data_IF_755661885794
#
_entry.id   IF_755661885794
#
_cell.length_a   1.000
_cell.length_b   1.000
_cell.length_c   1.000
_cell.angle_alpha   90.00
_cell.angle_beta   90.00
_cell.angle_gamma   90.00
#
_symmetry.space_group_name_H-M   'P 1'
#
loop_
_entity.id
_entity.type
_entity.pdbx_description
1 polymer ?
#
# COMPACT_ATOMS: atom_id res chain seq x y z
N UNK A 1 6.91 -54.41 -6.11
CA UNK A 1 6.01 -54.47 -6.60
C UNK A 1 4.38 -54.76 -6.05
N UNK A 2 3.61 -53.67 -5.51
CA UNK A 2 2.22 -53.95 -5.02
C UNK A 2 1.44 -53.07 -5.53
N UNK A 3 0.99 -53.51 -6.55
CA UNK A 3 -0.60 -52.30 -7.01
C UNK A 3 -1.58 -52.77 -6.55
N UNK A 4 -2.25 -51.61 -5.76
CA UNK A 4 -3.41 -51.67 -5.34
C UNK A 4 -3.95 -50.58 -6.39
N UNK A 5 -5.09 -51.42 -7.44
CA UNK A 5 -6.19 -51.34 -8.18
C UNK A 5 -7.44 -51.62 -7.60
N UNK A 6 -8.10 -50.16 -6.94
CA UNK A 6 -9.39 -50.49 -6.81
C UNK A 6 -10.40 -48.97 -6.62
N UNK A 7 -11.25 -48.87 -7.41
CA UNK A 7 -11.99 -47.86 -6.56
C UNK A 7 -12.02 -46.55 -5.58
N UNK A 8 -12.45 -45.24 -6.48
CA UNK A 8 -13.23 -44.59 -6.60
C UNK A 8 -13.50 -43.60 -7.67
N UNK A 9 -13.87 -43.90 -9.00
CA UNK A 9 -13.99 -43.41 -10.22
C UNK A 9 -16.03 -43.39 -9.77
N UNK A 10 -16.53 -42.60 -8.82
CA UNK A 10 -17.82 -42.43 -8.98
C UNK A 10 -18.62 -41.28 -7.94
N UNK A 11 -18.58 -40.20 -8.07
CA UNK A 11 -19.15 -39.20 -8.04
C UNK A 11 -18.99 -37.73 -9.04
N UNK A 12 -19.48 -38.41 -10.12
CA UNK A 12 -19.69 -36.43 -11.37
C UNK A 12 -20.39 -37.63 -12.03
N UNK A 13 -22.15 -37.80 -11.54
CA UNK A 13 -22.89 -37.94 -12.56
C UNK A 13 -24.39 -37.53 -11.96
N UNK A 14 -23.93 -37.19 -11.00
CA UNK A 14 -25.66 -36.49 -10.12
C UNK A 14 -25.84 -35.04 -9.98
N UNK A 15 -25.12 -34.28 -10.45
CA UNK A 15 -25.64 -32.78 -10.30
C UNK A 15 -25.38 -32.06 -11.79
N UNK A 16 -25.42 -32.99 -12.63
CA UNK A 16 -25.63 -31.79 -14.35
C UNK A 16 -27.10 -31.38 -15.09
N UNK A 17 -28.09 -32.13 -13.74
CA UNK A 17 -29.42 -31.34 -13.89
C UNK A 17 -30.04 -29.96 -13.18
N UNK A 18 -29.43 -29.61 -12.71
CA UNK A 18 -29.73 -28.49 -12.08
C UNK A 18 -28.98 -27.07 -12.57
N UNK A 19 -27.61 -27.14 -13.04
CA UNK A 19 -27.79 -25.58 -14.09
C UNK A 19 -27.94 -25.23 -15.36
N UNK A 20 -27.97 -24.42 -15.53
CA UNK A 20 -29.02 -23.87 -16.99
C UNK A 20 -27.12 -23.99 -17.93
N UNK A 21 -27.34 -24.09 -18.97
CA UNK A 21 -25.80 -24.43 -20.51
C UNK A 21 -25.30 -23.27 -20.25
N UNK A 22 -25.79 -22.00 -19.81
CA UNK A 22 -24.97 -20.63 -19.67
C UNK A 22 -24.04 -21.13 -18.43
N UNK A 23 -24.49 -20.96 -17.13
CA UNK A 23 -23.67 -21.53 -15.97
C UNK A 23 -22.59 -23.10 -16.32
N UNK A 24 -23.76 -23.76 -16.51
CA UNK A 24 -22.27 -24.81 -16.77
C UNK A 24 -20.97 -24.60 -17.98
N UNK A 25 -21.40 -24.10 -18.52
CA UNK A 25 -20.29 -23.41 -19.90
C UNK A 25 -19.20 -22.38 -19.21
N UNK A 26 -19.76 -21.44 -18.14
CA UNK A 26 -19.72 -20.28 -17.76
C UNK A 26 -18.37 -21.26 -16.29
N UNK A 27 -18.56 -22.08 -15.62
CA UNK A 27 -17.90 -22.67 -14.98
C UNK A 27 -17.31 -23.62 -15.09
N UNK A 28 -17.33 -24.47 -16.84
CA UNK A 28 -16.00 -24.76 -17.04
C UNK A 28 -15.24 -24.34 -17.71
N UNK A 29 -15.58 -23.11 -17.95
CA UNK A 29 -14.34 -22.33 -18.73
C UNK A 29 -13.33 -21.85 -17.23
N UNK A 30 -13.58 -21.15 -16.21
CA UNK A 30 -13.31 -21.50 -15.10
C UNK A 30 -12.83 -22.36 -14.06
N UNK A 31 -12.93 -23.57 -14.14
CA UNK A 31 -12.58 -24.29 -13.61
C UNK A 31 -11.62 -25.30 -12.43
N UNK A 32 -10.66 -24.62 -13.72
CA UNK A 32 -8.99 -24.84 -13.10
C UNK A 32 -8.49 -23.30 -12.38
N UNK A 33 -8.77 -22.88 -12.79
CA UNK A 33 -9.00 -21.50 -11.76
C UNK A 33 -9.19 -21.04 -10.57
N UNK A 34 -10.70 -21.49 -10.58
CA UNK A 34 -11.53 -22.12 -9.12
C UNK A 34 -11.35 -22.99 -8.73
N UNK A 35 -10.68 -24.41 -8.75
CA UNK A 35 -9.74 -24.68 -7.83
C UNK A 35 -8.38 -24.96 -7.55
N UNK A 36 -7.91 -23.94 -8.25
CA UNK A 36 -6.95 -23.34 -7.60
C UNK A 36 -6.70 -22.58 -6.32
N UNK A 37 -7.73 -21.55 -5.95
CA UNK A 37 -8.14 -20.91 -4.77
C UNK A 37 -8.63 -21.55 -4.02
N UNK A 38 -7.95 -21.82 -2.82
CA UNK A 38 -8.40 -21.61 -1.26
C UNK A 38 -9.54 -21.49 -1.25
N UNK A 39 -10.70 -21.40 -1.02
CA UNK A 39 -12.36 -20.57 -0.27
C UNK A 39 -12.18 -19.55 0.98
N UNK A 40 -11.51 -20.08 1.65
CA UNK A 40 -11.05 -19.57 2.74
C UNK A 40 -9.82 -17.94 2.52
N UNK A 41 -9.30 -17.70 1.61
CA UNK A 41 -8.63 -16.80 0.94
C UNK A 41 -9.58 -15.72 0.63
N UNK A 42 -10.58 -16.18 -0.16
CA UNK A 42 -12.08 -15.07 -0.96
C UNK A 42 -12.66 -14.15 0.26
N UNK A 43 -12.08 -14.46 1.61
CA UNK A 43 -13.30 -13.85 2.52
C UNK A 43 -11.87 -13.78 3.57
N UNK A 44 -11.12 -13.47 3.07
CA UNK A 44 -9.53 -13.46 4.41
C UNK A 44 -9.37 -11.88 4.28
N UNK A 45 -9.26 -11.39 5.66
CA UNK A 45 -8.82 -9.88 5.88
C UNK A 45 -7.33 -9.60 5.62
N UNK A 46 -6.31 -10.97 5.94
CA UNK A 46 -5.40 -11.07 5.83
C UNK A 46 -4.48 -10.23 4.46
N UNK A 47 -3.31 -9.89 4.86
CA UNK A 47 -2.61 -9.34 3.62
C UNK A 47 -1.85 -10.25 2.65
N UNK A 48 -1.39 -11.33 3.50
CA UNK A 48 -0.71 -12.75 2.92
C UNK A 48 -1.20 -13.22 2.37
N UNK A 49 -2.91 -13.77 2.44
CA UNK A 49 -3.83 -14.24 1.87
C UNK A 49 -4.43 -13.69 0.26
N UNK A 50 -4.60 -12.12 0.64
CA UNK A 50 -4.77 -11.35 -0.26
C UNK A 50 -3.45 -11.70 -1.55
N UNK A 51 -2.44 -11.61 -1.14
CA UNK A 51 -1.20 -11.72 -1.90
C UNK A 51 -1.29 -13.22 -2.23
N UNK A 52 -1.59 -13.76 -1.69
CA UNK A 52 -1.33 -15.45 -2.63
C UNK A 52 -2.58 -15.42 -3.16
N UNK A 53 -4.11 -14.64 -2.88
CA UNK A 53 -4.82 -14.16 -3.99
C UNK A 53 -4.74 -14.07 -5.55
N UNK A 54 -4.02 -12.99 -5.57
CA UNK A 54 -3.43 -12.02 -6.30
C UNK A 54 -2.50 -12.87 -7.76
N UNK A 55 -1.95 -13.80 -6.30
CA UNK A 55 -0.56 -14.24 -7.44
C UNK A 55 -1.56 -15.76 -7.87
N UNK A 56 -2.24 -16.12 -7.60
CA UNK A 56 -3.12 -17.80 -8.17
C UNK A 56 -4.20 -16.77 -8.84
N UNK A 57 -4.46 -15.55 -8.96
CA UNK A 57 -5.21 -15.14 -10.50
C UNK A 57 -4.34 -14.35 -11.33
N UNK A 58 -4.05 -14.07 -11.00
CA UNK A 58 -2.21 -13.86 -12.50
C UNK A 58 -1.38 -14.92 -12.99
N UNK A 59 -2.08 -16.27 -12.63
CA UNK A 59 -1.30 -17.46 -12.89
C UNK A 59 -1.83 -18.07 -14.24
N UNK A 60 -1.75 -18.67 -15.51
CA UNK A 60 -1.98 -19.12 -16.46
C UNK A 60 -3.14 -19.35 -16.59
N UNK A 61 -3.37 -20.63 -15.63
CA UNK A 61 -4.59 -21.27 -15.28
C UNK A 61 -6.31 -20.37 -14.84
N UNK A 62 -5.48 -19.40 -14.54
CA UNK A 62 -6.69 -17.81 -14.61
C UNK A 62 -6.88 -16.71 -15.42
N UNK A 63 -6.31 -17.30 -16.33
CA UNK A 63 -6.05 -16.19 -17.65
C UNK A 63 -7.80 -15.75 -18.40
N UNK A 64 -8.27 -16.88 -18.55
CA UNK A 64 -9.72 -17.25 -19.05
C UNK A 64 -10.67 -16.45 -18.40
N UNK A 65 -10.19 -15.99 -16.71
CA UNK A 65 -11.05 -15.84 -15.58
C UNK A 65 -10.37 -14.40 -15.93
N UNK A 66 -9.52 -13.96 -15.45
CA UNK A 66 -8.74 -11.97 -15.23
C UNK A 66 -9.41 -11.82 -16.61
N UNK A 67 -9.68 -12.44 -17.91
CA UNK A 67 -9.76 -11.94 -19.20
C UNK A 67 -11.27 -11.04 -19.34
N UNK A 68 -12.22 -11.87 -18.43
CA UNK A 68 -13.62 -11.76 -18.30
C UNK A 68 -14.11 -10.85 -16.68
N UNK A 69 -13.08 -10.71 -16.10
CA UNK A 69 -12.95 -10.10 -14.34
C UNK A 69 -13.76 -8.91 -14.70
N UNK A 70 -14.08 -7.86 -15.30
CA UNK A 70 -14.11 -6.85 -16.11
C UNK A 70 -16.13 -6.88 -16.41
N UNK A 71 -16.16 -8.26 -16.71
CA UNK A 71 -17.58 -8.43 -17.32
C UNK A 71 -19.23 -8.61 -15.89
N UNK A 72 -19.45 -7.69 -16.03
CA UNK A 72 -20.80 -7.22 -14.88
C UNK A 72 -21.78 -8.70 -14.99
N UNK A 73 -21.66 -9.96 -15.83
CA UNK A 73 -22.78 -10.23 -16.04
C UNK A 73 -22.55 -12.00 -16.04
N UNK A 74 -23.19 -13.18 -15.01
CA UNK A 74 -22.72 -13.96 -15.02
C UNK A 74 -23.69 -14.92 -15.89
N UNK A 75 -23.19 -16.25 -16.66
CA UNK A 75 -24.27 -17.25 -16.82
C UNK A 75 -24.72 -17.79 -16.18
N UNK A 76 -24.55 -18.00 -14.80
CA UNK A 76 -25.14 -18.68 -13.54
C UNK A 76 -26.17 -17.35 -13.17
N UNK A 77 -27.58 -17.31 -12.78
CA UNK A 77 -28.45 -17.12 -12.11
C UNK A 77 -28.33 -16.60 -10.57
N UNK A 78 -28.02 -15.40 -10.39
CA UNK A 78 -28.04 -15.50 -9.01
C UNK A 78 -29.60 -15.66 -7.98
N UNK A 79 -30.38 -15.35 -8.81
CA UNK A 79 -31.68 -15.67 -8.37
C UNK A 79 -32.07 -16.96 -8.54
N UNK A 80 -31.77 -17.87 -8.77
CA UNK A 80 -32.44 -18.86 -9.18
C UNK A 80 -31.04 -20.07 -8.13
N UNK A 81 -32.04 -20.66 -7.41
CA UNK A 81 -31.37 -20.92 -5.42
C UNK A 81 -30.45 -22.16 -6.17
N UNK A 82 -30.22 -22.88 -6.99
CA UNK A 82 -29.13 -24.16 -7.90
C UNK A 82 -28.06 -23.61 -7.94
N UNK A 83 -27.90 -22.51 -8.98
CA UNK A 83 -26.86 -21.72 -9.89
C UNK A 83 -26.73 -20.60 -8.52
N UNK A 84 -27.60 -20.12 -7.37
CA UNK A 84 -26.65 -18.67 -7.01
C UNK A 84 -25.15 -18.94 -6.23
N UNK A 85 -25.32 -19.73 -5.87
CA UNK A 85 -24.05 -20.60 -4.93
C UNK A 85 -23.14 -19.89 -6.07
N UNK A 86 -22.56 -21.00 -7.32
CA UNK A 86 -21.96 -20.85 -8.52
C UNK A 86 -21.74 -19.22 -9.07
N UNK A 87 -23.07 -18.74 -9.39
CA UNK A 87 -23.31 -17.27 -9.59
C UNK A 87 -22.20 -16.21 -8.32
N UNK A 88 -22.45 -16.74 -7.31
CA UNK A 88 -21.76 -15.58 -6.05
C UNK A 88 -20.07 -15.81 -6.24
N UNK A 89 -20.04 -16.84 -6.37
CA UNK A 89 -18.73 -17.32 -6.05
C UNK A 89 -18.31 -16.83 -7.73
N UNK A 90 -18.51 -16.76 -8.58
CA UNK A 90 -17.51 -15.62 -10.17
C UNK A 90 -17.81 -14.52 -9.87
N UNK A 91 -18.93 -14.06 -9.11
CA UNK A 91 -19.28 -13.02 -8.83
C UNK A 91 -17.84 -11.95 -7.71
N UNK A 92 -18.03 -12.47 -6.61
CA UNK A 92 -17.06 -12.29 -5.58
C UNK A 92 -15.72 -13.09 -6.35
N UNK A 93 -15.42 -13.31 -6.56
CA UNK A 93 -14.07 -13.79 -7.36
C UNK A 93 -13.45 -12.53 -8.36
N UNK A 94 -14.36 -12.09 -9.41
CA UNK A 94 -14.07 -10.94 -9.74
C UNK A 94 -14.09 -9.58 -8.78
N UNK A 95 -15.27 -9.15 -8.42
CA UNK A 95 -15.04 -8.42 -6.99
C UNK A 95 -13.59 -7.99 -6.30
N UNK A 96 -12.81 -9.36 -6.00
CA UNK A 96 -11.88 -9.55 -5.01
C UNK A 96 -10.70 -9.30 -5.56
N UNK A 97 -10.75 -9.72 -7.18
CA UNK A 97 -9.55 -9.54 -8.46
C UNK A 97 -9.87 -7.88 -8.63
N UNK A 98 -10.99 -7.54 -9.37
CA UNK A 98 -11.45 -5.81 -9.18
C UNK A 98 -10.83 -4.74 -8.34
N UNK A 99 -10.73 -5.41 -7.04
CA UNK A 99 -10.14 -4.54 -5.43
C UNK A 99 -9.12 -5.07 -5.83
N UNK A 100 -8.26 -6.05 -5.24
CA UNK A 100 -6.73 -6.00 -5.43
C UNK A 100 -5.68 -6.10 -6.01
N UNK A 101 -6.28 -6.95 -6.97
CA UNK A 101 -5.65 -7.46 -8.41
C UNK A 101 -4.99 -6.83 -9.62
N UNK A 102 -5.92 -6.02 -10.26
CA UNK A 102 -6.47 -5.16 -11.17
C UNK A 102 -5.25 -4.60 -11.46
N UNK A 103 -4.54 -4.84 -12.59
CA UNK A 103 -3.01 -3.92 -13.19
C UNK A 103 -3.92 -3.29 -14.76
N UNK A 104 -3.13 -1.97 -15.14
CA UNK A 104 -2.99 -1.47 -16.36
C UNK A 104 -2.77 -2.38 -17.41
N UNK A 105 -2.06 -1.42 -18.62
CA UNK A 105 -1.75 -2.01 -19.63
C UNK A 105 -0.22 -2.40 -19.50
N UNK A 106 0.13 -1.71 -18.93
CA UNK A 106 1.81 -2.29 -18.69
C UNK A 106 1.89 -3.30 -17.89
N UNK A 107 1.49 -4.10 -16.91
CA UNK A 107 1.02 -4.79 -15.58
C UNK A 107 1.52 -4.37 -14.94
N UNK A 108 1.10 -2.71 -14.42
CA UNK A 108 1.25 -2.22 -12.77
C UNK A 108 0.03 -2.41 -12.29
N UNK A 109 -0.05 -2.60 -11.19
CA UNK A 109 -1.34 -2.29 -10.29
C UNK A 109 -2.09 -0.87 -10.36
N UNK A 110 -3.50 -1.49 -10.66
CA UNK A 110 -3.93 0.39 -10.62
C UNK A 110 -4.07 0.78 -8.97
N UNK A 111 -3.86 2.25 -9.34
CA UNK A 111 -3.60 2.95 -7.88
C UNK A 111 -4.27 2.56 -6.44
N UNK A 112 -6.03 2.32 -6.72
CA UNK A 112 -6.91 2.09 -6.19
C UNK A 112 -6.72 0.94 -5.29
N UNK A 113 -6.12 -0.50 -6.20
CA UNK A 113 -6.23 -1.33 -6.20
C UNK A 113 -4.73 -1.37 -5.19
N UNK A 114 -3.70 -0.74 -5.03
CA UNK A 114 -2.48 -0.60 -4.53
C UNK A 114 -2.63 -0.03 -3.08
N UNK A 115 -3.64 1.34 -2.91
CA UNK A 115 -3.59 1.76 -1.50
C UNK A 115 -4.56 0.64 -0.83
N UNK A 116 -5.56 -0.24 -1.41
CA UNK A 116 -6.15 -1.08 -0.73
C UNK A 116 -5.22 -2.16 -0.38
N UNK A 117 -4.77 -3.00 -1.13
CA UNK A 117 -3.16 -3.38 -0.86
C UNK A 117 -2.35 -3.02 0.68
N UNK A 118 -1.82 -1.61 0.54
CA UNK A 118 -1.34 -0.95 1.28
C UNK A 118 -2.16 -1.38 2.87
N UNK A 119 -3.41 -1.04 2.92
CA UNK A 119 -4.14 -0.85 3.83
C UNK A 119 -4.18 -2.66 4.47
N UNK A 120 -3.86 -3.34 3.96
CA UNK A 120 -3.80 -4.63 3.99
C UNK A 120 -2.94 -5.02 5.07
N UNK A 121 -1.58 -4.75 4.83
CA UNK A 121 -0.31 -4.28 5.04
C UNK A 121 0.53 -5.38 4.08
N UNK A 122 -0.37 -5.47 3.10
CA UNK A 122 0.44 -6.13 1.73
C UNK A 122 1.75 -5.04 0.84
N UNK A 123 2.46 -5.53 0.72
CA UNK A 123 3.46 -5.51 -0.22
C UNK A 123 3.64 -5.53 -1.38
N UNK A 124 2.45 -4.92 -2.15
CA UNK A 124 2.41 -5.03 -3.33
C UNK A 124 4.03 -4.24 -3.54
N UNK A 125 4.95 -4.55 -3.62
CA UNK A 125 6.85 -4.58 -4.05
C UNK A 125 6.30 -4.41 -5.72
N UNK A 126 5.83 -3.05 -6.27
CA UNK A 126 5.62 -1.93 -7.89
C UNK A 126 4.63 -1.39 -7.62
N UNK A 127 4.07 -1.11 -5.81
CA UNK A 127 4.11 0.58 -5.77
C UNK A 127 3.62 0.69 -4.54
N UNK A 128 4.84 1.77 -4.08
CA UNK A 128 4.58 2.36 -2.74
C UNK A 128 4.16 3.98 -3.05
N UNK A 129 3.19 4.26 -2.35
CA UNK A 129 3.09 5.55 -2.98
C UNK A 129 4.45 6.30 -2.60
N UNK A 130 4.29 7.80 -3.33
CA UNK A 130 5.63 8.56 -3.55
C UNK A 130 6.57 8.04 -4.51
N UNK A 131 6.26 6.83 -5.13
CA UNK A 131 6.89 5.94 -6.36
C UNK A 131 7.02 6.40 -7.40
N UNK A 132 5.30 7.34 -8.08
CA UNK A 132 4.60 7.32 -9.33
C UNK A 132 4.48 9.15 -9.29
N UNK A 133 5.91 9.39 -9.29
CA UNK A 133 5.70 11.33 -9.66
C UNK A 133 6.51 11.24 -11.53
N UNK A 134 6.47 12.47 -11.97
CA UNK A 134 6.95 12.51 -13.31
C UNK A 134 7.43 14.02 -12.56
N UNK A 135 9.09 14.48 -13.57
CA UNK A 135 9.87 15.34 -12.97
C UNK A 135 9.33 16.48 -12.57
N UNK A 136 8.33 16.94 -13.83
CA UNK A 136 7.47 18.06 -13.31
C UNK A 136 6.72 18.42 -12.31
N UNK A 137 6.60 17.79 -11.25
CA UNK A 137 5.58 17.79 -10.15
C UNK A 137 6.80 17.58 -9.28
N UNK A 138 8.01 17.92 -9.21
CA UNK A 138 8.68 17.96 -7.99
C UNK A 138 8.92 19.40 -8.16
N UNK A 139 8.55 20.11 -7.02
CA UNK A 139 9.08 21.32 -6.89
C UNK A 139 10.03 21.44 -5.26
N UNK A 140 10.17 22.84 -5.70
CA UNK A 140 11.70 22.93 -4.78
C UNK A 140 11.34 23.26 -3.07
N UNK A 141 12.03 23.07 -2.64
CA UNK A 141 11.55 22.76 -1.08
C UNK A 141 12.33 23.72 0.18
N UNK A 142 12.43 24.51 0.97
CA UNK A 142 12.98 25.48 1.85
C UNK A 142 13.34 24.59 3.09
N UNK A 143 14.61 24.60 3.72
CA UNK A 143 15.13 24.16 4.51
C UNK A 143 14.10 24.24 6.04
N UNK A 144 13.33 25.01 5.79
CA UNK A 144 12.28 25.55 6.85
C UNK A 144 10.98 24.80 6.87
N UNK A 145 11.29 23.46 5.83
CA UNK A 145 9.64 22.35 5.87
C UNK A 145 10.24 21.46 7.03
N UNK A 146 11.43 21.43 6.89
CA UNK A 146 12.29 19.90 8.28
C UNK A 146 12.76 21.07 9.39
N UNK A 147 12.21 22.49 9.60
CA UNK A 147 12.67 22.85 10.87
C UNK A 147 11.54 22.42 11.83
N UNK A 148 12.59 22.36 13.05
CA UNK A 148 12.39 21.65 14.10
C UNK A 148 13.34 20.83 15.55
N UNK A 149 12.92 19.83 16.01
CA UNK A 149 14.31 19.30 16.48
C UNK A 149 13.85 17.72 16.58
N UNK A 150 14.79 17.03 16.32
CA UNK A 150 14.87 15.58 15.80
C UNK A 150 15.72 14.60 16.75
N UNK A 151 15.09 13.47 16.55
CA UNK A 151 16.03 12.47 17.32
C UNK A 151 15.87 11.19 16.28
N UNK A 152 17.09 10.30 16.05
CA UNK A 152 17.24 8.97 15.97
C UNK A 152 17.13 8.30 16.92
N UNK A 153 15.93 6.81 16.34
CA UNK A 153 15.57 5.81 16.88
C UNK A 153 16.56 4.70 16.68
N UNK A 154 17.46 5.04 16.08
CA UNK A 154 18.77 3.79 15.99
C UNK A 154 19.16 3.44 17.41
N UNK A 155 19.14 4.37 18.58
CA UNK A 155 19.19 3.97 20.01
C UNK A 155 18.26 3.03 20.95
N UNK A 156 17.32 2.97 20.20
CA UNK A 156 16.30 2.65 20.73
C UNK A 156 16.12 1.12 19.82
N UNK A 157 16.86 1.40 18.55
CA UNK A 157 16.28 0.02 17.63
C UNK A 157 17.81 -1.42 18.63
N UNK A 158 18.84 -0.82 19.07
CA UNK A 158 20.14 -0.81 19.47
C UNK A 158 19.94 -1.90 20.64
N UNK A 159 19.10 -0.80 22.19
CA UNK A 159 18.65 -1.32 22.65
C UNK A 159 17.32 -2.31 22.61
N UNK A 160 17.06 -2.59 21.71
CA UNK A 160 15.48 -3.53 21.83
C UNK A 160 14.38 -3.19 21.95
N UNK A 161 13.92 -1.95 21.92
CA UNK A 161 12.86 -0.82 22.02
C UNK A 161 11.88 -0.95 21.21
N UNK A 162 12.36 -1.45 19.79
CA UNK A 162 11.54 -0.99 18.59
C UNK A 162 11.09 -2.41 18.52
N UNK A 163 11.52 -3.75 19.30
CA UNK A 163 11.34 -5.16 18.77
C UNK A 163 10.28 -5.50 18.57
N UNK A 164 8.58 -4.77 18.88
CA UNK A 164 7.59 -4.98 19.09
C UNK A 164 7.00 -4.84 17.19
N UNK A 165 7.94 -3.70 16.92
CA UNK A 165 7.20 -3.26 15.62
C UNK A 165 8.07 -4.21 14.63
N UNK A 166 8.91 -4.88 14.87
CA UNK A 166 9.21 -5.57 13.72
C UNK A 166 8.66 -7.17 13.71
N UNK A 167 8.45 -7.46 14.82
CA UNK A 167 7.37 -8.35 15.21
C UNK A 167 6.08 -8.55 14.48
N UNK A 168 5.82 -7.32 14.37
CA UNK A 168 4.09 -6.79 14.25
C UNK A 168 4.32 -6.85 12.58
N UNK A 169 5.69 -6.31 11.81
CA UNK A 169 6.17 -5.75 10.76
C UNK A 169 6.26 -8.14 9.98
N UNK A 170 6.98 -8.53 10.75
CA UNK A 170 7.20 -9.74 10.13
C UNK A 170 5.88 -10.73 10.23
N UNK A 171 4.79 -10.64 11.52
CA UNK A 171 3.63 -11.30 11.40
C UNK A 171 2.52 -10.74 9.89
N UNK A 172 2.57 -9.14 9.91
CA UNK A 172 1.72 -9.11 9.06
C UNK A 172 2.42 -9.41 7.27
N UNK A 173 3.22 -8.72 7.42
CA UNK A 173 3.82 -9.40 5.49
C UNK A 173 4.48 -10.25 5.52
N UNK A 174 5.29 -11.72 6.49
CA UNK A 174 5.12 -12.50 5.84
C UNK A 174 6.55 -12.96 5.45
N UNK A 175 7.40 -11.98 4.71
CA UNK A 175 8.79 -12.18 3.66
C UNK A 175 9.71 -12.24 4.35
N UNK A 176 9.69 -11.92 5.69
CA UNK A 176 10.83 -11.76 6.70
C UNK A 176 10.82 -12.38 8.30
N UNK A 177 11.32 -12.64 8.80
CA UNK A 177 11.40 -12.47 10.43
C UNK A 177 11.66 -11.29 10.49
N UNK A 178 11.02 -11.46 12.30
CA UNK A 178 11.41 -10.54 13.20
C UNK A 178 12.70 -9.72 13.31
N UNK A 179 13.56 -10.68 12.84
CA UNK A 179 15.26 -10.86 13.18
C UNK A 179 15.93 -10.65 11.94
N UNK A 180 15.35 -10.69 10.53
CA UNK A 180 15.52 -9.87 9.47
C UNK A 180 15.38 -9.00 9.12
N UNK A 181 13.91 -8.21 9.68
CA UNK A 181 13.79 -7.24 9.53
C UNK A 181 14.51 -5.99 10.65
N UNK A 182 14.84 -6.74 11.42
CA UNK A 182 15.78 -5.73 12.66
C UNK A 182 16.99 -5.57 11.82
N UNK A 183 17.41 -6.60 11.46
CA UNK A 183 19.08 -6.19 10.32
C UNK A 183 18.80 -5.40 9.93
N UNK A 184 18.06 -5.72 9.08
CA UNK A 184 17.91 -4.57 7.29
C UNK A 184 17.54 -3.14 8.10
N UNK A 185 16.85 -2.92 9.16
CA UNK A 185 16.45 -1.30 9.57
C UNK A 185 17.85 -0.90 10.24
N UNK A 186 18.41 -2.15 11.60
CA UNK A 186 19.50 -1.67 11.65
C UNK A 186 21.20 -1.16 10.71
N UNK A 187 20.41 -1.58 9.54
CA UNK A 187 21.47 -1.10 8.52
C UNK A 187 21.43 0.18 7.76
N UNK A 188 20.26 -0.07 7.63
CA UNK A 188 19.51 1.41 6.97
C UNK A 188 19.69 2.59 8.32
N UNK A 189 19.23 2.64 9.49
CA UNK A 189 19.51 3.37 10.55
C UNK A 189 20.77 3.65 11.06
N UNK A 190 21.61 3.48 10.50
CA UNK A 190 23.12 3.60 11.44
C UNK A 190 23.48 4.49 10.64
N UNK A 191 23.57 5.82 12.25
CA UNK A 191 24.12 6.81 11.82
C UNK A 191 25.21 7.26 13.46
N UNK A 192 26.21 7.99 13.32
CA UNK A 192 26.59 8.44 14.48
C UNK A 192 25.95 9.64 14.97
N UNK A 193 24.79 10.34 14.40
CA UNK A 193 23.98 11.47 14.47
C UNK A 193 22.83 11.17 15.23
N UNK A 194 22.88 11.49 16.79
CA UNK A 194 21.71 11.01 17.61
C UNK A 194 21.01 12.19 17.32
N UNK A 195 21.20 13.46 16.97
CA UNK A 195 19.95 14.29 17.09
C UNK A 195 20.13 15.39 15.78
N UNK A 196 19.15 16.22 15.54
CA UNK A 196 19.38 17.28 14.41
C UNK A 196 18.01 18.65 14.96
N UNK A 197 18.20 19.58 14.77
CA UNK A 197 17.93 20.67 15.01
C UNK A 197 17.91 21.84 13.99
N UNK A 198 16.85 22.04 13.55
CA UNK A 198 17.38 22.56 12.23
C UNK A 198 16.22 24.06 12.71
N UNK A 199 16.72 25.34 12.50
CA UNK A 199 16.14 26.71 12.27
C UNK A 199 16.75 27.75 11.48
N UNK A 200 15.68 28.29 10.57
CA UNK A 200 15.76 28.79 9.18
C UNK A 200 16.92 27.89 8.29
N UNK A 201 18.31 28.67 8.09
CA UNK A 201 19.25 28.27 7.34
C UNK A 201 19.89 27.26 8.29
N UNK A 202 19.81 27.00 9.23
CA UNK A 202 20.87 26.34 10.11
C UNK A 202 20.72 24.76 10.69
N UNK A 203 21.47 24.08 10.43
CA UNK A 203 21.30 22.81 10.89
C UNK A 203 22.07 22.27 11.97
N UNK A 204 22.09 21.89 13.10
CA UNK A 204 23.00 21.42 14.45
C UNK A 204 22.58 20.04 14.54
N UNK A 205 23.86 19.82 14.57
CA UNK A 205 24.27 17.76 14.85
C UNK A 205 24.54 17.62 16.20
N UNK A 206 24.18 16.55 16.61
CA UNK A 206 24.23 16.00 17.96
C UNK A 206 24.71 14.77 17.64
N UNK A 207 26.02 14.78 18.11
CA UNK A 207 26.37 12.91 17.86
C UNK A 207 26.65 12.20 19.20
N UNK A 208 26.83 10.95 18.79
CA UNK A 208 26.61 9.88 19.74
C UNK A 208 27.76 9.97 21.02
N UNK A 209 29.13 10.29 20.53
CA UNK A 209 29.91 10.95 21.30
C UNK A 209 29.71 12.50 21.90
N UNK A 210 28.62 12.90 21.85
CA UNK A 210 28.13 14.16 22.58
C UNK A 210 28.87 15.37 21.91
N UNK A 211 29.56 15.19 20.76
CA UNK A 211 29.90 16.06 20.01
C UNK A 211 28.89 16.93 19.83
N UNK A 212 28.95 18.45 19.53
CA UNK A 212 28.13 19.35 18.39
C UNK A 212 28.58 20.12 17.35
N UNK A 213 28.18 20.20 16.27
CA UNK A 213 28.47 20.62 15.46
C UNK A 213 27.63 21.49 14.80
N UNK A 214 27.39 22.64 13.78
CA UNK A 214 26.45 23.33 12.91
C UNK A 214 27.42 24.04 11.92
N UNK A 215 26.22 24.28 10.73
CA UNK A 215 26.37 25.13 9.74
C UNK A 215 25.08 25.99 9.23
N UNK A 216 25.11 26.79 8.36
CA UNK A 216 24.28 27.53 7.89
C UNK A 216 24.51 26.57 6.34
N UNK A 217 23.50 26.21 5.79
CA UNK A 217 23.44 25.42 4.83
C UNK A 217 23.04 26.01 3.32
N UNK A 218 23.28 25.78 2.48
CA UNK A 218 22.82 26.46 0.91
C UNK A 218 22.15 24.96 0.32
N UNK A 219 20.99 25.89 -0.24
CA UNK A 219 19.86 24.78 -0.79
C UNK A 219 20.70 24.73 -2.58
N UNK A 220 20.71 23.10 -2.94
CA UNK A 220 21.04 22.57 -4.19
C UNK A 220 20.04 22.27 -5.08
N UNK A 221 18.70 22.43 -4.71
CA UNK A 221 17.16 21.32 -5.04
C UNK A 221 17.30 20.31 -4.86
N UNK A 222 16.26 19.68 -5.82
CA UNK A 222 15.57 18.57 -5.84
C UNK A 222 16.73 17.36 -6.37
N UNK A 223 16.89 16.39 -6.24
CA UNK A 223 17.52 15.35 -6.81
C UNK A 223 16.41 14.10 -7.20
N UNK A 224 16.41 13.69 -7.65
CA UNK A 224 15.26 12.54 -8.16
C UNK A 224 16.27 11.56 -8.09
N UNK A 225 15.89 10.43 -7.70
CA UNK A 225 16.58 9.11 -7.80
C UNK A 225 15.54 8.30 -8.31
N UNK A 226 15.84 7.42 -9.41
CA UNK A 226 15.19 5.97 -9.55
C UNK A 226 16.18 4.92 -9.14
N UNK A 227 15.06 4.17 -8.06
CA UNK A 227 15.48 3.12 -7.16
C UNK A 227 15.80 1.62 -8.50
N UNK A 228 16.84 0.99 -7.87
CA UNK A 228 16.33 -0.43 -8.53
C UNK A 228 15.26 -1.13 -8.44
N UNK A 229 14.66 -1.19 -7.06
CA UNK A 229 13.17 -1.72 -6.90
C UNK A 229 11.99 -1.43 -8.02
N UNK A 230 12.73 -0.03 -8.56
CA UNK A 230 11.80 0.42 -9.47
C UNK A 230 10.61 1.45 -9.22
N UNK A 231 11.17 1.74 -8.14
CA UNK A 231 10.81 3.13 -7.44
C UNK A 231 11.35 4.35 -7.73
N UNK A 232 10.59 5.44 -7.35
CA UNK A 232 11.40 6.89 -7.53
C UNK A 232 11.20 7.74 -6.02
N UNK A 233 11.82 8.83 -5.86
CA UNK A 233 11.90 9.68 -4.48
C UNK A 233 12.52 10.99 -5.08
N UNK A 234 12.44 11.92 -4.44
CA UNK A 234 12.84 13.58 -4.63
C UNK A 234 13.75 13.74 -3.04
N UNK A 235 14.47 13.46 -3.29
CA UNK A 235 15.52 14.11 -2.55
C UNK A 235 16.16 15.72 -2.28
N UNK A 236 15.95 16.46 -1.28
CA UNK A 236 16.50 17.68 -1.09
C UNK A 236 17.88 18.11 -0.99
N UNK A 237 18.19 18.49 -1.41
CA UNK A 237 20.09 19.25 -1.39
C UNK A 237 20.80 20.18 -0.67
N UNK A 238 21.35 19.79 0.09
CA UNK A 238 21.95 21.15 0.95
C UNK A 238 23.40 20.80 1.26
N UNK A 239 23.96 22.40 1.00
CA UNK A 239 25.57 22.36 1.57
C UNK A 239 26.19 23.06 2.46
N UNK A 240 26.90 22.36 3.45
CA UNK A 240 27.58 23.44 4.56
C UNK A 240 28.30 24.71 4.02
N UNK A 241 27.76 26.40 4.31
CA UNK A 241 28.68 27.20 4.03
C UNK A 241 29.67 27.16 4.59
N UNK A 242 29.78 26.93 6.06
CA UNK A 242 31.10 26.56 6.63
C UNK A 242 31.43 24.91 6.71
N UNK A 243 32.58 24.70 5.76
CA UNK A 243 33.19 23.37 5.62
C UNK A 243 33.77 22.73 6.70
N UNK A 244 34.31 23.86 7.40
CA UNK A 244 35.37 23.46 8.84
C UNK A 244 34.54 23.18 10.08
N UNK A 245 33.22 23.51 10.07
CA UNK A 245 32.50 23.51 11.22
C UNK A 245 32.90 22.21 12.05
N UNK A 246 33.13 21.35 11.20
CA UNK A 246 32.63 19.69 11.73
C UNK A 246 31.42 18.94 11.35
N UNK A 247 30.64 19.81 10.60
CA UNK A 247 29.13 19.92 10.80
C UNK A 247 29.08 18.76 9.43
N UNK A 248 28.55 17.98 9.09
CA UNK A 248 28.40 17.16 7.84
C UNK A 248 28.45 18.18 6.20
N UNK A 249 29.11 18.28 5.37
CA UNK A 249 29.28 18.90 4.50
C UNK A 249 28.03 18.72 3.61
N UNK A 250 28.21 17.48 2.96
CA UNK A 250 26.83 17.49 1.87
C UNK A 250 25.85 16.66 2.65
N UNK A 251 24.30 17.09 2.85
CA UNK A 251 23.56 16.49 3.25
C UNK A 251 22.09 16.75 2.45
N UNK A 252 21.49 15.45 2.54
CA UNK A 252 20.09 15.14 1.99
C UNK A 252 19.14 14.80 2.01
N UNK A 253 18.35 15.41 2.62
CA UNK A 253 16.45 14.75 3.19
C UNK A 253 15.64 14.19 2.16
N UNK A 254 14.95 13.72 2.33
CA UNK A 254 13.89 12.77 2.04
C UNK A 254 12.46 12.35 2.99
N UNK A 255 11.87 12.79 2.76
CA UNK A 255 10.66 12.84 4.30
C UNK A 255 9.43 12.60 3.41
N UNK A 256 9.55 11.83 2.15
CA UNK A 256 8.61 11.20 1.09
C UNK A 256 7.56 11.92 0.71
N UNK A 257 8.04 13.67 0.64
CA UNK A 257 6.90 14.88 0.07
C UNK A 257 7.72 15.14 -1.07
N UNK A 258 7.08 15.52 -2.05
CA UNK A 258 7.51 16.43 -3.10
C UNK A 258 7.21 17.77 -3.71
N UNK A 259 6.45 18.22 -2.85
CA UNK A 259 5.93 19.86 -2.81
C UNK A 259 6.44 20.42 -1.39
N UNK A 260 6.52 21.98 -1.04
CA UNK A 260 6.60 22.51 -0.23
C UNK A 260 5.60 21.91 0.67
N UNK A 261 5.77 21.85 2.20
CA UNK A 261 5.32 21.06 3.22
C UNK A 261 5.68 20.67 4.49
N UNK A 262 5.50 20.39 6.19
CA UNK A 262 6.09 20.12 7.06
C UNK A 262 6.27 18.79 6.94
N UNK A 263 7.70 18.66 7.17
CA UNK A 263 7.83 16.99 7.59
C UNK A 263 7.67 16.74 8.84
N UNK A 264 6.90 15.44 8.58
CA UNK A 264 6.48 14.39 9.79
C UNK A 264 7.68 14.05 10.17
N UNK A 265 8.43 13.16 9.56
CA UNK A 265 9.88 12.15 9.71
C UNK A 265 10.69 12.30 8.44
N UNK A 266 12.20 12.01 8.56
CA UNK A 266 12.77 12.27 7.62
C UNK A 266 13.89 11.33 7.23
N UNK A 267 14.41 10.75 6.64
CA UNK A 267 15.66 10.23 6.08
C UNK A 267 16.52 11.30 6.03
N UNK A 268 17.68 11.18 6.40
CA UNK A 268 18.78 12.31 6.04
C UNK A 268 20.21 11.50 6.00
N UNK A 269 20.70 11.80 4.66
CA UNK A 269 21.87 10.80 4.40
C UNK A 269 23.10 12.35 4.05
N UNK A 270 24.22 12.01 4.77
CA UNK A 270 25.14 12.98 5.02
C UNK A 270 26.55 12.59 4.76
N UNK A 271 27.57 13.30 4.23
CA UNK A 271 29.08 13.20 4.38
C UNK A 271 29.84 14.39 4.26
N UNK A 272 30.99 14.10 4.78
CA UNK A 272 32.26 15.32 5.07
C UNK A 272 32.91 15.53 3.68
N UNK A 273 32.66 14.66 2.61
CA UNK A 273 33.93 14.75 1.43
C UNK A 273 33.22 14.72 0.14
N UNK A 274 32.06 13.84 -0.18
CA UNK A 274 31.12 14.40 -1.46
C UNK A 274 30.13 13.53 -1.53
N UNK A 275 28.90 13.87 -2.22
CA UNK A 275 27.92 13.29 -2.66
C UNK A 275 28.39 11.56 -2.43
N UNK A 276 29.25 11.46 -3.55
CA UNK A 276 29.32 10.26 -4.35
C UNK A 276 30.15 9.09 -2.95
N UNK A 277 30.28 9.74 -1.71
CA UNK A 277 30.67 9.37 -0.61
C UNK A 277 29.22 8.56 0.43
N UNK A 278 27.74 8.98 -0.01
CA UNK A 278 26.73 8.73 0.23
C UNK A 278 26.41 7.21 -0.34
N UNK A 279 25.63 6.33 0.69
CA UNK A 279 24.95 4.95 0.35
C UNK A 279 23.90 5.40 0.59
N UNK A 280 23.24 5.77 -1.03
CA UNK A 280 21.84 6.13 -1.20
C UNK A 280 21.05 4.84 -0.66
N UNK A 281 21.32 3.51 -1.14
CA UNK A 281 20.47 2.55 -1.25
C UNK A 281 20.18 1.69 0.25
N UNK A 282 21.83 1.38 0.68
CA UNK A 282 21.99 0.73 1.70
C UNK A 282 21.94 1.53 3.03
N UNK A 283 22.27 3.12 3.34
CA UNK A 283 22.22 3.92 4.39
C UNK A 283 21.44 5.02 4.56
N UNK A 284 20.20 4.91 5.33
CA UNK A 284 19.18 6.15 5.32
C UNK A 284 18.67 6.29 6.75
N UNK A 285 19.06 6.77 7.53
CA UNK A 285 19.01 6.74 8.39
C UNK A 285 18.12 8.09 8.99
N UNK A 286 16.80 7.44 9.58
CA UNK A 286 16.00 8.33 9.92
C UNK A 286 15.56 8.92 11.01
N UNK A 287 14.71 10.07 11.38
CA UNK A 287 14.85 11.02 12.49
C UNK A 287 12.98 11.52 12.35
N UNK A 288 12.61 11.51 13.86
CA UNK A 288 11.61 11.87 14.14
C UNK A 288 11.69 13.15 14.62
N UNK A 289 9.99 13.39 15.24
CA UNK A 289 10.04 14.79 16.29
C UNK A 289 10.58 14.08 17.87
N UNK A 290 11.72 15.01 18.15
CA UNK A 290 11.92 14.82 19.97
C UNK A 290 11.16 14.53 20.91
N UNK A 291 9.85 14.97 20.38
CA UNK A 291 8.85 14.95 21.71
C UNK A 291 7.94 13.45 21.21
N UNK A 292 8.35 12.68 19.72
CA UNK A 292 7.98 11.41 19.83
C UNK A 292 8.39 10.23 20.87
N UNK A 293 6.63 9.64 21.25
CA UNK A 293 6.73 8.37 22.03
C UNK A 293 7.79 7.34 21.41
N UNK A 294 7.96 6.08 22.46
CA UNK A 294 8.45 4.78 21.98
C UNK A 294 7.53 4.22 20.88
N UNK A 295 6.19 4.24 21.49
CA UNK A 295 4.80 3.97 21.03
C UNK A 295 4.26 4.09 19.27
N UNK A 296 4.91 5.83 19.61
CA UNK A 296 4.72 6.39 18.10
C UNK A 296 5.66 5.74 17.25
N UNK A 297 7.18 5.73 17.99
CA UNK A 297 8.34 5.30 16.20
C UNK A 297 7.67 3.89 16.37
N UNK A 298 7.03 2.81 17.53
CA UNK A 298 6.52 1.27 16.89
C UNK A 298 6.21 1.90 15.96
N UNK A 299 4.42 2.11 16.15
CA UNK A 299 3.13 1.92 15.04
C UNK A 299 3.92 3.03 13.67
N UNK A 300 4.53 3.97 13.56
CA UNK A 300 4.96 4.34 12.45
C UNK A 300 6.02 3.09 11.91
N UNK A 301 6.82 2.59 12.52
CA UNK A 301 7.77 0.87 11.95
C UNK A 301 6.87 -0.13 11.48
N UNK A 302 6.24 -0.09 12.44
CA UNK A 302 5.00 -1.34 12.12
C UNK A 302 4.20 -1.48 11.35
N UNK A 303 4.14 -0.58 10.78
CA UNK A 303 2.24 -0.09 9.77
C UNK A 303 1.66 -0.87 10.59
N UNK A 304 1.10 -0.87 11.71
CA UNK A 304 0.07 -0.91 12.08
C UNK A 304 -0.77 0.67 13.11
N UNK A 305 -1.81 1.04 12.25
CA UNK A 305 -2.61 2.40 12.03
C UNK A 305 -1.78 3.59 12.87
N UNK A 306 -2.04 4.75 11.91
CA UNK A 306 -1.41 6.41 12.07
C UNK A 306 -2.79 6.37 13.09
N UNK A 307 -2.90 5.96 14.38
CA UNK A 307 -3.50 6.99 15.72
C UNK A 307 -3.12 7.63 16.11
N UNK A 308 -2.61 8.98 16.04
CA UNK A 308 -2.21 10.17 16.96
C UNK A 308 -2.89 11.06 17.61
N UNK A 309 -3.76 10.97 18.85
CA UNK A 309 -4.68 11.68 19.40
C UNK A 309 -3.73 12.95 19.51
N UNK A 310 -2.74 13.65 18.67
CA UNK A 310 -2.59 15.04 18.58
C UNK A 310 -3.40 15.53 17.28
N UNK A 311 -3.37 16.76 17.54
CA UNK A 311 -4.19 17.75 16.74
C UNK A 311 -3.79 18.20 15.27
N UNK A 312 -2.88 17.13 14.18
CA UNK A 312 -3.16 17.17 13.17
C UNK A 312 -4.52 16.28 12.37
N UNK A 313 -4.70 17.08 11.05
CA UNK A 313 -6.32 16.45 10.58
C UNK A 313 -6.47 15.09 10.28
N UNK A 314 -7.69 14.31 10.61
CA UNK A 314 -8.16 13.26 9.22
C UNK A 314 -7.68 13.65 8.59
N UNK A 315 -7.74 15.02 7.45
CA UNK A 315 -7.29 15.01 6.10
C UNK A 315 -6.12 14.66 4.95
N UNK A 316 -4.73 13.58 5.84
CA UNK A 316 -3.82 13.71 5.48
C UNK A 316 -4.10 12.20 4.73
N UNK A 317 -4.33 11.14 5.35
CA UNK A 317 -4.91 9.93 4.52
C UNK A 317 -5.66 10.22 3.65
N UNK A 318 -6.60 10.77 3.74
CA UNK A 318 -8.03 11.18 2.87
C UNK A 318 -7.52 11.86 2.05
N UNK A 319 -6.49 12.70 1.56
CA UNK A 319 -5.74 13.24 0.91
C UNK A 319 -5.27 11.76 -0.11
N UNK A 320 -4.10 11.02 0.49
CA UNK A 320 -4.02 10.25 -0.30
C UNK A 320 -4.82 9.19 -0.68
N UNK A 321 -6.09 8.60 -0.07
CA UNK A 321 -6.82 7.47 -0.82
C UNK A 321 -7.48 8.76 -2.01
N UNK A 322 -7.71 10.00 -1.95
CA UNK A 322 -8.26 10.78 -3.24
C UNK A 322 -7.37 10.97 -4.30
N UNK A 323 -6.14 11.01 -3.86
CA UNK A 323 -5.41 10.99 -4.91
C UNK A 323 -5.42 9.48 -6.07
N UNK A 324 -4.75 8.24 -5.27
CA UNK A 324 -5.12 7.13 -5.66
C UNK A 324 -6.62 7.23 -6.74
N UNK A 325 -7.84 7.50 -5.91
CA UNK A 325 -8.94 7.77 -7.17
C UNK A 325 -8.92 8.90 -8.47
N UNK A 326 -8.17 9.75 -8.08
CA UNK A 326 -7.90 10.56 -9.34
C UNK A 326 -7.15 9.73 -9.96
N UNK A 327 -6.08 9.31 -10.07
CA UNK A 327 -4.48 8.29 -10.75
C UNK A 327 -5.35 7.45 -11.45
N UNK A 328 -5.96 6.68 -10.36
CA UNK A 328 -7.33 5.45 -11.16
C UNK A 328 -8.41 5.53 -12.20
N UNK A 329 -9.00 6.96 -11.78
CA UNK A 329 -9.60 7.52 -12.91
C UNK A 329 -9.06 7.84 -14.55
N UNK A 330 -7.70 8.00 -14.33
CA UNK A 330 -6.77 8.46 -15.32
C UNK A 330 -6.72 7.42 -16.22
N UNK A 331 -6.53 6.52 -15.57
CA UNK A 331 -5.70 5.48 -16.17
C UNK A 331 -6.54 4.48 -16.59
N UNK A 332 -7.00 3.96 -18.52
CA UNK A 332 -7.51 3.56 -18.82
C UNK A 332 -8.64 2.28 -18.07
N UNK A 333 -7.67 1.33 -18.04
CA UNK A 333 -7.73 0.07 -17.76
C UNK A 333 -8.01 -0.37 -16.03
N UNK A 334 -8.08 0.91 -15.53
CA UNK A 334 -8.13 0.99 -14.19
C UNK A 334 -9.26 2.13 -13.67
N UNK A 335 -9.47 2.76 -14.66
CA UNK A 335 -10.89 3.68 -14.74
C UNK A 335 -12.07 2.08 -15.41
N UNK A 336 -11.82 1.50 -16.23
CA UNK A 336 -13.03 0.67 -16.47
C UNK A 336 -13.39 -0.07 -15.29
N UNK A 337 -12.16 -0.81 -14.59
CA UNK A 337 -12.08 -2.06 -13.74
C UNK A 337 -12.89 -1.15 -12.30
N UNK A 338 -12.63 -0.06 -12.32
CA UNK A 338 -13.65 1.27 -11.40
C UNK A 338 -15.58 0.90 -11.54
N UNK A 339 -15.28 0.94 -12.76
CA UNK A 339 -16.95 1.19 -13.37
C UNK A 339 -17.55 -0.40 -13.01
N UNK A 340 -17.17 -1.31 -13.11
CA UNK A 340 -16.96 -2.75 -13.21
C UNK A 340 -17.60 -3.12 -11.94
N UNK A 341 -16.56 -2.87 -11.02
CA UNK A 341 -16.32 -2.98 -9.54
C UNK A 341 -17.68 -2.77 -8.95
N UNK A 342 -18.17 -1.12 -9.54
CA UNK A 342 -19.45 -0.58 -8.48
C UNK A 342 -20.76 -0.95 -8.95
N UNK A 343 -20.82 -1.40 -10.59
CA UNK A 343 -21.59 -2.73 -10.88
C UNK A 343 -21.80 -3.85 -10.16
N UNK A 344 -20.49 -4.50 -9.99
CA UNK A 344 -20.92 -5.81 -9.17
C UNK A 344 -21.16 -6.35 -8.03
N UNK A 345 -20.80 -4.73 -6.98
CA UNK A 345 -20.92 -4.60 -6.14
C UNK A 345 -22.82 -4.48 -5.50
N UNK A 346 -23.32 -3.70 -6.58
CA UNK A 346 -24.81 -3.40 -6.55
C UNK A 346 -25.20 -5.12 -6.83
N UNK A 347 -24.83 -5.26 -8.25
CA UNK A 347 -25.21 -6.88 -8.41
C UNK A 347 -25.23 -7.93 -7.55
N UNK A 348 -24.13 -8.13 -6.70
CA UNK A 348 -23.91 -8.91 -5.48
C UNK A 348 -25.21 -8.20 -3.92
N UNK A 349 -25.54 -6.70 -3.75
CA UNK A 349 -25.76 -6.20 -3.22
C UNK A 349 -25.25 -6.32 -1.55
N UNK A 350 -23.38 -5.59 -1.83
CA UNK A 350 -22.56 -6.08 -0.72
C UNK A 350 -23.12 -4.07 -0.80
N UNK A 351 -22.79 -4.37 1.11
CA UNK A 351 -23.08 -3.18 1.94
C UNK A 351 -22.11 -1.89 1.55
N UNK A 352 -21.06 -2.47 0.90
CA UNK A 352 -19.80 -1.86 0.38
C UNK A 352 -19.88 -0.59 -0.86
N UNK A 353 -20.82 -0.93 -1.17
CA UNK A 353 -21.36 -0.19 -2.35
C UNK A 353 -21.57 1.38 -2.53
N UNK A 354 -21.70 1.55 -1.20
CA UNK A 354 -21.90 3.28 -0.39
C UNK A 354 -20.73 3.62 -0.80
N UNK A 355 -19.34 3.12 -0.17
CA UNK A 355 -18.24 3.89 -0.37
C UNK A 355 -17.41 3.89 -1.68
N UNK A 356 -18.39 3.49 -2.64
CA UNK A 356 -17.51 3.20 -4.09
C UNK A 356 -18.60 4.13 -5.44
N UNK A 357 -19.96 4.53 -4.74
CA UNK A 357 -20.98 4.74 -5.68
C UNK A 357 -20.90 5.96 -5.72
N UNK A 358 -20.31 6.98 -5.21
CA UNK A 358 -20.11 8.55 -5.28
C UNK A 358 -19.31 8.92 -6.33
N UNK A 359 -18.13 7.82 -6.25
CA UNK A 359 -16.97 8.38 -7.37
C UNK A 359 -17.64 7.55 -8.77
N UNK A 360 -18.67 6.81 -8.72
CA UNK A 360 -19.25 6.17 -10.28
C UNK A 360 -19.05 7.35 -11.14
N UNK A 361 -20.00 8.42 -10.94
CA UNK A 361 -20.27 9.64 -12.00
C UNK A 361 -19.01 10.15 -12.28
N UNK A 362 -17.65 9.88 -11.61
CA UNK A 362 -16.91 11.11 -12.33
C UNK A 362 -16.15 9.99 -12.94
N UNK A 363 -15.88 8.67 -12.85
CA UNK A 363 -15.17 7.81 -13.52
C UNK A 363 -15.64 7.22 -14.97
N UNK A 364 -17.03 7.44 -15.11
CA UNK A 364 -18.04 7.47 -16.17
C UNK A 364 -18.09 8.44 -17.36
N UNK A 365 -17.82 9.85 -16.64
CA UNK A 365 -17.58 10.81 -17.34
C UNK A 365 -15.95 11.06 -17.48
N UNK A 366 -14.82 10.57 -16.86
CA UNK A 366 -13.64 10.68 -17.24
C UNK A 366 -13.45 12.13 -16.16
N UNK A 367 -14.05 12.50 -15.47
CA UNK A 367 -13.83 13.64 -14.82
C UNK A 367 -12.97 13.59 -13.27
N UNK A 368 -11.51 13.34 -13.39
CA UNK A 368 -11.24 12.85 -12.53
C UNK A 368 -10.75 14.14 -11.71
N UNK A 369 -10.43 15.67 -12.17
CA UNK A 369 -10.41 16.20 -11.51
C UNK A 369 -11.34 16.89 -10.30
N UNK A 370 -12.38 16.39 -11.08
CA UNK A 370 -14.03 16.74 -10.22
C UNK A 370 -13.83 15.66 -8.85
N UNK A 371 -13.19 14.42 -8.47
CA UNK A 371 -13.44 14.10 -7.53
C UNK A 371 -12.34 14.59 -6.50
N UNK A 372 -11.42 15.48 -6.78
CA UNK A 372 -10.91 16.31 -5.59
C UNK A 372 -11.93 17.49 -4.73
N UNK A 373 -12.86 17.81 -6.15
CA UNK A 373 -14.04 19.18 -5.60
C UNK A 373 -14.86 18.50 -4.99
N UNK A 374 -15.05 17.09 -5.54
CA UNK A 374 -16.35 15.72 -4.38
C UNK A 374 -15.30 16.43 -3.16
N UNK A 375 -14.43 15.88 -2.89
CA UNK A 375 -13.56 15.44 -1.21
C UNK A 375 -13.50 17.00 -0.64
N UNK A 376 -12.95 18.85 -1.40
CA UNK A 376 -13.17 19.40 -0.50
C UNK A 376 -14.40 20.01 -0.13
N UNK A 377 -15.90 19.39 -0.89
CA UNK A 377 -17.57 19.96 -0.53
C UNK A 377 -17.83 18.97 0.13
N UNK A 378 -17.60 17.80 1.25
CA UNK A 378 -17.92 17.31 1.61
C UNK A 378 -18.25 17.61 3.43
N UNK A 379 -16.96 18.75 3.74
CA UNK A 379 -17.01 19.57 4.94
C UNK A 379 -16.90 19.26 5.74
N UNK A 380 -15.84 18.17 6.48
CA UNK A 380 -15.67 16.99 7.52
C UNK A 380 -15.73 16.12 6.42
N UNK A 381 -14.63 15.22 5.79
CA UNK A 381 -14.33 13.98 4.95
C UNK A 381 -15.17 12.93 6.51
N UNK A 382 -16.36 12.45 5.96
CA UNK A 382 -16.93 11.68 7.17
C UNK A 382 -15.83 10.37 6.86
N UNK A 383 -14.82 10.49 7.24
CA UNK A 383 -14.12 8.81 7.85
C UNK A 383 -14.26 8.19 7.06
N UNK A 384 -13.74 7.61 5.87
CA UNK A 384 -13.86 6.70 4.72
C UNK A 384 -13.68 5.57 5.45
N UNK A 385 -14.19 5.68 7.10
CA UNK A 385 -14.13 4.07 7.35
C UNK A 385 -15.01 3.25 6.04
N UNK A 386 -14.08 3.09 4.78
CA UNK A 386 -14.34 1.47 4.77
C UNK A 386 -13.69 1.01 5.96
N UNK A 387 -14.88 0.61 7.04
CA UNK A 387 -14.78 -0.39 7.41
C UNK A 387 -14.74 -1.83 6.64
N UNK A 388 -13.31 -1.86 7.18
CA UNK A 388 -12.12 -2.92 6.72
C UNK A 388 -12.63 -4.62 7.39
N UNK A 389 -14.02 -4.19 7.68
CA UNK A 389 -15.26 -5.39 7.98
C UNK A 389 -15.19 -5.85 6.87
N UNK A 390 -15.33 -6.82 6.36
CA UNK A 390 -15.53 -8.11 5.96
C UNK A 390 -16.97 -8.51 6.32
N UNK A 391 -17.66 -7.87 7.19
CA UNK A 391 -18.76 -8.20 7.47
C UNK A 391 -19.87 -7.87 7.02
N UNK A 392 -20.48 -8.39 6.05
CA UNK A 392 -22.15 -8.92 5.67
C UNK A 392 -22.25 -10.20 5.59
N UNK A 393 -22.42 -10.97 6.18
CA UNK A 393 -23.75 -11.60 6.66
C UNK A 393 -23.72 -12.99 5.28
N UNK A 394 -22.50 -13.86 5.95
CA UNK A 394 -22.24 -15.14 5.18
C UNK A 394 -21.75 -15.78 5.95
N UNK A 395 -22.40 -15.79 7.29
CA UNK A 395 -22.54 -17.04 8.26
C UNK A 395 -23.45 -16.95 8.78
N UNK A 396 -24.45 -17.73 7.70
CA UNK A 396 -25.28 -18.61 7.96
C UNK A 396 -25.37 -19.62 7.71
N UNK A 397 -24.47 -20.15 6.22
CA UNK A 397 -24.57 -21.01 5.22
C UNK A 397 -23.40 -22.30 5.20
N UNK A 398 -22.82 -21.85 6.07
CA UNK A 398 -21.04 -22.46 6.31
C UNK A 398 -21.00 -22.98 7.34
N UNK A 399 -21.65 -22.83 8.22
CA UNK A 399 -21.62 -23.39 10.14
C UNK A 399 -22.59 -24.63 9.92
N UNK A 400 -23.23 -25.44 8.76
CA UNK A 400 -24.01 -26.35 8.65
C UNK A 400 -23.62 -27.18 7.37
N UNK A 401 -22.17 -28.00 7.59
CA UNK A 401 -21.94 -29.30 6.88
C UNK A 401 -20.81 -29.89 6.60
N UNK A 402 -20.24 -29.90 8.12
CA UNK A 402 -19.30 -31.04 8.36
C UNK A 402 -20.15 -32.33 8.91
#
# INVERSE_FOLDING_TARGET
MKFKLLSSLLMAATAVFAHSSGCTSELSKYNTCIASIDSKIITSENGSDIATLCSKLKSNDCSSFVADATNTTSGCDIKNDEEKKDALTILNLRIAYLKFCATDSTGSICPISDHLLEDYGVDSSHANHVSTFKDEEVQDRQLTDWEGDWKSPYPLLLSGQLDEAFEAKAKAKGDKTAEQYKEYYKTGYKSDINRVIIKGSRITFVFNDGKIASSEYEHKGPFIVDWSSGTRAALYQFVAKDKNAGAPIYVEFNDHQITPGKAAHFHLRSSSTSWDDIDLENNWPIFFPEEASVEEIVADLSGTEHSHDHEEGEDDHEHEFVHALMDDCEISECNKRFISLVELLKLTGSSEVKDWEEYLSFYQKKNCDGIHALAEKSGSITSIKITCSFIFAIILSIIYLF
#
